data_IF_042264138055
#
_entry.id   IF_042264138055
#
_cell.length_a   1.000
_cell.length_b   1.000
_cell.length_c   1.000
_cell.angle_alpha   90.00
_cell.angle_beta   90.00
_cell.angle_gamma   90.00
#
_symmetry.space_group_name_H-M   'P 1'
#
loop_
_entity.id
_entity.type
_entity.pdbx_description
1 polymer ?
#
# COMPACT_ATOMS: atom_id res chain seq x y z
N UNK A 1 27.87 -7.26 2.23
CA UNK A 1 28.09 -6.72 3.28
C UNK A 1 27.20 -5.00 3.35
N UNK A 2 28.14 -4.16 2.33
CA UNK A 2 27.48 -2.90 2.29
C UNK A 2 25.60 -2.90 2.88
N UNK A 3 24.73 -3.45 1.65
CA UNK A 3 23.22 -3.65 1.89
C UNK A 3 23.02 -3.93 3.20
N UNK A 4 23.63 -5.12 3.44
CA UNK A 4 23.00 -5.77 5.21
C UNK A 4 23.10 -4.63 6.21
N UNK A 5 24.48 -4.46 5.96
CA UNK A 5 24.57 -2.69 7.35
C UNK A 5 23.83 -1.85 6.62
N UNK A 6 23.61 -1.39 5.85
CA UNK A 6 22.93 -0.46 5.52
C UNK A 6 20.80 -0.78 6.03
N UNK A 7 20.70 -1.48 5.77
CA UNK A 7 19.46 -2.30 5.94
C UNK A 7 19.36 -2.42 8.00
N UNK A 8 20.56 -3.05 8.54
CA UNK A 8 20.25 -3.01 9.80
C UNK A 8 20.56 -1.39 10.57
N UNK A 9 21.47 -1.21 10.31
CA UNK A 9 21.40 0.36 10.58
C UNK A 9 20.01 1.14 10.39
N UNK A 10 19.50 1.12 9.50
CA UNK A 10 18.22 1.20 9.54
C UNK A 10 16.95 0.77 10.30
N UNK A 11 16.93 -0.44 10.43
CA UNK A 11 16.18 -0.86 11.40
C UNK A 11 16.49 -0.46 12.77
N UNK A 12 17.74 -0.52 13.53
CA UNK A 12 18.22 0.52 14.35
C UNK A 12 17.79 1.86 14.54
N UNK A 13 18.02 2.34 14.02
CA UNK A 13 17.70 4.13 13.27
C UNK A 13 15.43 4.36 13.54
N UNK A 14 15.12 3.57 12.65
CA UNK A 14 13.81 3.40 12.46
C UNK A 14 13.41 2.97 14.29
N UNK A 15 13.80 1.92 14.53
CA UNK A 15 12.96 1.02 15.80
C UNK A 15 13.39 2.50 16.99
N UNK A 16 14.42 2.97 17.49
CA UNK A 16 14.59 4.29 18.20
C UNK A 16 13.63 5.11 17.89
N UNK A 17 13.51 5.60 16.55
CA UNK A 17 12.29 6.64 16.30
C UNK A 17 11.34 6.44 17.07
N UNK A 18 10.58 5.16 16.03
CA UNK A 18 9.59 4.99 16.47
C UNK A 18 9.11 4.47 17.79
N UNK A 19 10.00 4.05 18.54
CA UNK A 19 10.00 4.19 20.10
C UNK A 19 9.97 5.51 21.22
N UNK A 20 10.63 6.44 20.72
CA UNK A 20 10.59 7.46 20.77
C UNK A 20 9.31 8.17 20.75
N UNK A 21 8.90 8.43 19.07
CA UNK A 21 7.51 8.71 19.01
C UNK A 21 5.89 8.00 20.05
N UNK A 22 6.10 6.86 20.17
CA UNK A 22 5.30 6.27 21.10
C UNK A 22 5.03 7.07 21.88
N UNK A 23 6.60 6.76 22.89
CA UNK A 23 6.68 7.86 24.07
C UNK A 23 5.96 8.84 24.21
N UNK A 24 6.00 9.76 23.12
CA UNK A 24 6.00 11.35 23.18
C UNK A 24 4.29 11.37 23.07
N UNK A 25 3.57 10.48 22.31
CA UNK A 25 2.09 9.95 22.02
C UNK A 25 1.68 10.01 23.38
N UNK A 26 2.27 8.91 24.19
CA UNK A 26 1.57 8.30 25.67
C UNK A 26 1.84 9.35 26.05
N UNK A 27 2.81 10.64 26.29
CA UNK A 27 2.52 12.10 27.01
C UNK A 27 2.41 13.29 26.72
N UNK A 28 1.28 12.96 25.36
CA UNK A 28 0.02 13.79 24.46
C UNK A 28 1.57 15.31 24.20
N UNK A 29 2.85 14.35 23.52
CA UNK A 29 3.34 15.44 23.04
C UNK A 29 3.29 15.28 21.55
N UNK A 30 2.40 15.88 20.83
CA UNK A 30 1.72 15.29 19.28
C UNK A 30 2.82 16.82 18.76
N UNK A 31 3.03 17.78 19.04
CA UNK A 31 3.72 18.87 18.22
C UNK A 31 5.22 18.16 18.41
N UNK A 32 5.81 17.97 19.51
CA UNK A 32 7.25 17.71 19.02
C UNK A 32 7.01 16.21 18.85
N UNK A 33 6.45 15.00 18.71
CA UNK A 33 6.35 13.87 17.90
C UNK A 33 6.27 13.82 16.40
N UNK A 34 5.62 14.56 16.20
CA UNK A 34 5.48 15.53 14.31
C UNK A 34 6.78 15.96 13.60
N UNK A 35 7.44 16.94 15.32
CA UNK A 35 8.46 17.70 14.79
C UNK A 35 9.39 16.87 14.48
N UNK A 36 9.77 15.57 15.20
CA UNK A 36 10.88 14.36 15.13
C UNK A 36 10.66 14.09 13.98
N UNK A 37 9.12 13.04 13.22
CA UNK A 37 8.86 12.53 12.04
C UNK A 37 9.67 13.88 10.97
N UNK A 38 9.06 14.65 11.05
CA UNK A 38 9.91 15.73 10.17
C UNK A 38 11.52 15.97 9.98
N UNK A 39 11.92 15.72 10.77
CA UNK A 39 13.61 15.67 11.30
C UNK A 39 13.86 14.60 10.37
N UNK A 40 13.24 13.36 11.04
CA UNK A 40 13.31 12.05 10.05
C UNK A 40 13.60 12.18 8.78
N UNK A 41 12.18 12.78 8.57
CA UNK A 41 12.30 12.54 6.50
C UNK A 41 12.91 13.53 6.08
N UNK A 42 13.47 14.65 5.87
CA UNK A 42 14.36 15.99 5.51
C UNK A 42 15.65 15.38 5.76
N UNK A 43 16.20 14.60 7.11
CA UNK A 43 17.64 14.69 7.03
C UNK A 43 17.84 13.33 6.75
N UNK A 44 17.28 12.05 6.62
CA UNK A 44 17.12 10.82 6.28
C UNK A 44 17.01 10.57 4.74
N UNK A 45 16.11 11.00 4.59
CA UNK A 45 15.40 10.94 3.06
C UNK A 45 15.25 12.29 2.09
N UNK A 46 15.95 13.31 2.71
CA UNK A 46 15.95 14.44 1.74
C UNK A 46 14.70 15.26 1.27
N UNK A 47 13.57 14.46 1.86
CA UNK A 47 12.38 14.76 1.81
C UNK A 47 11.54 15.47 2.89
N UNK A 48 11.04 16.87 2.14
CA UNK A 48 10.07 17.04 3.50
C UNK A 48 8.60 16.82 3.55
N UNK A 49 8.20 16.63 4.54
CA UNK A 49 6.15 16.18 4.86
C UNK A 49 5.54 16.82 3.56
N UNK A 50 5.48 17.36 3.31
CA UNK A 50 4.37 18.75 2.37
C UNK A 50 5.00 18.22 1.32
N UNK A 51 6.17 17.55 0.80
CA UNK A 51 6.50 16.83 -0.44
C UNK A 51 5.95 15.63 -0.85
N UNK A 52 6.31 14.88 0.21
CA UNK A 52 5.32 13.31 0.36
C UNK A 52 4.14 13.33 0.57
N UNK A 53 3.28 14.73 0.76
CA UNK A 53 1.96 14.42 0.73
C UNK A 53 1.64 15.20 -0.47
N UNK A 54 1.80 15.87 -1.17
CA UNK A 54 1.44 16.27 -2.94
C UNK A 54 2.44 15.23 -3.70
N UNK A 55 3.03 14.50 -4.15
CA UNK A 55 3.66 13.73 -5.06
C UNK A 55 2.98 12.66 -4.73
N UNK A 56 2.53 12.00 -6.08
CA UNK A 56 2.09 10.66 -6.72
C UNK A 56 2.88 9.63 -5.97
N UNK A 57 2.50 8.25 -5.74
CA UNK A 57 3.23 7.31 -5.06
C UNK A 57 4.58 7.21 -5.68
N UNK A 58 3.71 7.17 -7.55
CA UNK A 58 4.84 6.97 -8.38
C UNK A 58 6.18 7.61 -8.30
N UNK A 59 6.02 9.15 -8.29
CA UNK A 59 6.89 10.03 -8.37
C UNK A 59 8.18 9.46 -7.00
N UNK A 60 7.41 9.03 -5.89
CA UNK A 60 8.00 8.67 -4.46
C UNK A 60 9.14 7.69 -4.98
N UNK A 61 8.45 6.73 -5.38
CA UNK A 61 9.41 5.53 -5.89
C UNK A 61 10.12 5.74 -7.13
N UNK A 62 10.05 6.50 -8.22
CA UNK A 62 11.01 7.36 -9.16
C UNK A 62 12.08 7.73 -7.97
N UNK A 63 11.66 8.49 -7.29
CA UNK A 63 12.63 9.52 -6.71
C UNK A 63 13.72 8.66 -5.71
N UNK A 64 12.96 7.08 -5.29
CA UNK A 64 14.12 6.50 -4.24
C UNK A 64 14.63 5.33 -5.56
N UNK A 65 14.62 5.50 -6.50
CA UNK A 65 14.79 4.86 -7.60
C UNK A 65 16.42 5.12 -8.43
N UNK A 66 17.18 4.65 -8.48
CA UNK A 66 18.63 4.85 -8.90
C UNK A 66 19.57 3.79 -9.73
N UNK A 67 19.91 4.09 -10.80
CA UNK A 67 20.17 3.51 -11.92
C UNK A 67 19.99 1.81 -11.76
N UNK A 68 18.21 1.76 -11.69
CA UNK A 68 17.07 0.86 -12.05
C UNK A 68 16.78 0.14 -10.71
N UNK A 69 17.50 0.57 -9.53
CA UNK A 69 17.03 -0.02 -8.33
C UNK A 69 16.72 0.63 -7.48
N UNK A 70 15.69 0.54 -6.75
CA UNK A 70 14.07 1.13 -6.38
C UNK A 70 14.97 0.88 -4.77
N UNK A 71 15.16 1.86 -3.52
CA UNK A 71 15.32 1.25 -2.14
C UNK A 71 14.06 1.26 -1.58
N UNK A 72 13.45 0.24 -1.88
CA UNK A 72 12.19 -0.22 -0.76
C UNK A 72 12.03 0.12 0.10
N UNK A 73 13.36 0.05 0.95
CA UNK A 73 13.86 -0.19 2.13
C UNK A 73 13.39 1.14 3.28
N UNK A 74 13.74 2.61 2.07
CA UNK A 74 13.42 3.82 2.32
C UNK A 74 12.36 3.89 2.43
N UNK A 75 11.58 3.48 1.20
CA UNK A 75 10.16 3.49 1.00
C UNK A 75 9.26 3.43 2.15
N UNK A 76 9.69 1.73 2.79
CA UNK A 76 8.73 1.25 4.02
C UNK A 76 8.97 2.41 5.38
N UNK A 77 10.28 2.82 5.34
CA UNK A 77 10.65 3.64 6.29
C UNK A 77 9.91 4.74 6.44
N UNK A 78 10.04 5.31 5.45
CA UNK A 78 8.85 6.43 4.89
C UNK A 78 7.37 6.76 5.22
N UNK A 79 6.81 5.27 4.71
CA UNK A 79 5.53 4.38 4.93
C UNK A 79 5.51 4.30 6.34
N UNK A 80 6.18 4.14 7.27
CA UNK A 80 5.72 3.93 8.78
C UNK A 80 5.85 5.04 9.59
N UNK A 81 6.82 5.80 8.73
CA UNK A 81 6.79 7.92 9.13
C UNK A 81 5.48 8.26 9.18
N UNK A 82 4.70 8.51 8.33
CA UNK A 82 3.60 8.41 7.48
C UNK A 82 2.28 7.79 8.54
N UNK A 83 2.58 6.65 8.72
CA UNK A 83 1.51 6.04 9.72
C UNK A 83 1.51 6.56 10.86
N UNK A 84 2.82 6.52 11.47
CA UNK A 84 2.88 7.23 12.74
C UNK A 84 2.56 8.76 12.75
N UNK A 85 2.66 9.27 11.68
CA UNK A 85 2.08 10.83 11.92
C UNK A 85 0.46 10.54 11.56
N UNK A 86 0.11 9.79 10.75
CA UNK A 86 -1.44 9.83 10.88
C UNK A 86 -2.12 9.25 12.09
N UNK A 87 -1.63 8.52 12.45
CA UNK A 87 -1.94 8.20 13.85
C UNK A 87 -1.60 9.19 15.16
N UNK A 88 -0.70 10.24 14.88
CA UNK A 88 -0.89 11.24 16.36
C UNK A 88 -1.89 12.61 15.28
N UNK A 89 -2.59 12.45 14.22
CA UNK A 89 -3.42 13.20 13.67
C UNK A 89 -4.92 13.07 14.35
N UNK A 90 -4.75 11.51 14.30
CA UNK A 90 -5.84 10.63 15.28
C UNK A 90 -6.04 11.00 16.47
N UNK A 91 -4.81 10.47 17.13
CA UNK A 91 -4.78 10.89 18.72
C UNK A 91 -5.27 12.86 19.19
N UNK A 92 -5.10 13.05 18.02
CA UNK A 92 -5.56 14.86 18.27
C UNK A 92 -7.07 14.90 17.84
N UNK A 93 -7.96 14.10 17.02
CA UNK A 93 -9.03 14.08 16.57
C UNK A 93 -9.39 15.11 14.83
N UNK A 94 -8.06 14.95 14.60
CA UNK A 94 -8.11 15.45 13.00
C UNK A 94 -8.18 14.44 12.04
N UNK A 95 -9.12 14.37 11.94
CA UNK A 95 -9.59 12.95 11.31
C UNK A 95 -9.12 12.73 9.87
N UNK A 96 -9.57 14.26 9.20
CA UNK A 96 -9.05 14.09 8.13
C UNK A 96 -7.35 14.19 7.23
N UNK A 97 -6.26 14.78 8.22
CA UNK A 97 -5.06 14.61 8.51
C UNK A 97 -4.42 13.11 8.55
N UNK A 98 -5.40 12.19 9.21
CA UNK A 98 -5.28 11.01 10.09
C UNK A 98 -5.20 10.15 8.55
N UNK A 99 -6.64 10.51 7.85
CA UNK A 99 -7.14 9.47 6.26
C UNK A 99 -5.50 10.02 5.53
N UNK A 100 -5.56 11.15 5.48
CA UNK A 100 -4.77 11.11 3.90
C UNK A 100 -3.22 10.64 4.70
N UNK A 101 -2.84 10.69 5.70
CA UNK A 101 -1.43 9.98 6.30
C UNK A 101 -1.72 8.37 6.37
N UNK A 102 -2.56 8.29 6.72
CA UNK A 102 -2.85 6.53 6.44
C UNK A 102 -2.99 6.08 5.10
N UNK A 103 -3.76 6.05 4.42
CA UNK A 103 -4.00 6.01 3.00
C UNK A 103 -2.83 6.51 2.11
N UNK A 104 -1.94 7.27 2.27
CA UNK A 104 -0.52 7.19 1.68
C UNK A 104 0.32 6.38 2.04
N UNK A 105 0.62 5.74 3.65
CA UNK A 105 1.23 5.00 4.15
C UNK A 105 0.76 3.61 3.52
N UNK A 106 -0.34 3.20 3.53
CA UNK A 106 -0.78 1.80 2.76
C UNK A 106 -0.27 1.88 1.65
N UNK A 107 -0.47 3.20 0.32
CA UNK A 107 0.21 2.82 -0.84
C UNK A 107 1.55 2.72 -1.00
N UNK A 108 2.51 3.20 -0.27
CA UNK A 108 3.92 3.00 -0.50
C UNK A 108 4.25 1.45 0.68
N UNK A 109 3.30 1.13 1.44
CA UNK A 109 3.44 -0.20 2.06
C UNK A 109 3.32 -1.49 0.88
N UNK A 110 2.11 -0.97 0.12
CA UNK A 110 2.19 -2.05 -1.09
C UNK A 110 3.09 -1.87 -2.18
N UNK A 111 2.97 -0.83 -2.30
CA UNK A 111 4.66 -0.58 -3.57
C UNK A 111 5.70 -1.44 -3.12
N UNK A 112 6.30 -0.83 -1.73
CA UNK A 112 7.24 -1.86 -1.09
C UNK A 112 7.36 -3.45 -1.17
N UNK A 113 5.53 -3.89 -0.98
CA UNK A 113 5.48 -5.47 -1.04
C UNK A 113 5.46 -6.16 -2.79
N UNK A 114 4.95 -4.81 -3.75
CA UNK A 114 4.87 -5.76 -4.85
C UNK A 114 6.30 -5.57 -5.65
N UNK A 115 7.46 -4.67 -4.62
CA UNK A 115 8.81 -4.40 -5.02
C UNK A 115 9.95 -5.69 -4.39
N UNK A 116 8.98 -6.70 -4.14
CA UNK A 116 9.71 -7.69 -3.56
C UNK A 116 10.80 -7.75 -2.62
N UNK A 117 10.75 -6.59 -1.85
CA UNK A 117 11.69 -6.15 -0.77
C UNK A 117 11.88 -6.93 0.56
N UNK A 118 13.19 -6.74 0.91
CA UNK A 118 14.15 -7.07 2.20
C UNK A 118 12.86 -6.44 3.47
N UNK A 119 12.03 -7.07 4.47
CA UNK A 119 11.59 -5.92 5.38
C UNK A 119 12.14 -5.89 6.39
N UNK A 120 12.07 -4.15 6.97
CA UNK A 120 12.92 -3.57 7.78
C UNK A 120 12.79 -3.90 9.14
N UNK A 121 11.66 -4.31 9.32
CA UNK A 121 11.31 -5.38 10.78
C UNK A 121 9.64 -6.20 10.68
N UNK A 122 8.99 -5.13 10.23
CA UNK A 122 7.49 -5.19 9.86
C UNK A 122 7.30 -5.44 8.67
N UNK A 123 6.90 -7.05 8.26
CA UNK A 123 6.38 -7.18 6.95
C UNK A 123 5.30 -5.81 6.44
N UNK A 124 5.90 -5.36 5.19
CA UNK A 124 4.68 -4.29 4.56
C UNK A 124 3.66 -5.31 4.14
N UNK A 125 3.57 -5.77 3.95
CA UNK A 125 2.36 -6.53 3.63
C UNK A 125 1.21 -6.69 5.15
N UNK A 126 1.44 -7.08 6.04
CA UNK A 126 1.26 -6.98 7.22
C UNK A 126 0.61 -5.75 7.82
N UNK A 127 1.50 -4.86 7.66
CA UNK A 127 1.30 -3.01 7.70
C UNK A 127 0.23 -2.84 6.79
N UNK A 128 0.45 -2.49 5.60
CA UNK A 128 -0.69 -2.73 4.42
C UNK A 128 -2.40 -3.12 4.74
N UNK A 129 -2.21 -4.35 5.68
CA UNK A 129 -3.63 -5.51 5.51
C UNK A 129 -3.96 -4.59 7.13
N UNK A 130 -3.01 -4.43 8.08
CA UNK A 130 -3.57 -3.23 9.08
C UNK A 130 -4.36 -1.94 8.58
N UNK A 131 -3.85 -0.93 7.82
CA UNK A 131 -4.29 -0.01 7.46
C UNK A 131 -5.40 0.00 6.88
N UNK A 132 -5.70 -0.87 5.76
CA UNK A 132 -6.96 -1.58 4.49
C UNK A 132 -8.08 -1.35 6.03
N UNK A 133 -7.79 -2.39 6.62
CA UNK A 133 -8.60 -2.57 7.61
C UNK A 133 -9.26 -1.39 8.29
N UNK A 134 -8.27 -0.73 8.72
CA UNK A 134 -8.47 0.72 9.19
C UNK A 134 -9.39 1.79 8.42
N UNK A 135 -9.03 1.57 7.59
CA UNK A 135 -9.17 2.86 6.02
C UNK A 135 -10.67 2.15 5.55
N UNK A 136 -11.38 1.03 5.76
CA UNK A 136 -12.55 0.22 4.84
C UNK A 136 -13.87 1.00 5.33
N UNK A 137 -13.73 1.84 6.86
CA UNK A 137 -14.96 2.22 7.32
C UNK A 137 -14.99 4.03 6.13
N UNK A 138 -13.97 3.93 5.34
CA UNK A 138 -14.16 4.80 4.32
C UNK A 138 -14.31 4.38 2.92
N UNK A 139 -15.16 4.85 2.04
CA UNK A 139 -15.08 5.14 0.89
C UNK A 139 -13.36 4.85 0.08
N UNK A 140 -12.90 4.38 -0.24
CA UNK A 140 -11.47 4.24 -0.98
C UNK A 140 -11.63 5.29 -2.69
N UNK A 141 -10.38 5.44 -2.80
CA UNK A 141 -10.01 6.23 -3.85
C UNK A 141 -10.22 5.31 -5.23
N UNK A 142 -10.43 5.32 -6.72
CA UNK A 142 -10.25 4.28 -7.50
C UNK A 142 -8.85 3.79 -7.54
N UNK A 143 -7.91 5.15 -7.54
CA UNK A 143 -6.58 4.53 -7.39
C UNK A 143 -6.25 3.75 -6.16
N UNK A 144 -6.92 3.69 -5.36
CA UNK A 144 -6.63 2.67 -4.32
C UNK A 144 -6.88 1.35 -4.20
N UNK A 145 -8.44 0.93 -4.57
CA UNK A 145 -8.79 0.13 -5.21
C UNK A 145 -7.99 -0.79 -6.21
N UNK A 146 -7.52 -0.09 -7.21
CA UNK A 146 -6.79 -0.16 -8.53
C UNK A 146 -5.01 -0.89 -7.45
N UNK A 147 -4.77 -0.37 -6.56
CA UNK A 147 -3.69 -0.45 -5.96
C UNK A 147 -3.65 -2.24 -5.20
N UNK A 148 -4.76 -1.69 -4.51
CA UNK A 148 -5.06 -2.92 -4.22
C UNK A 148 -5.45 -4.52 -4.60
N UNK A 149 -6.24 -4.35 -5.84
CA UNK A 149 -6.69 -5.60 -6.57
C UNK A 149 -5.02 -5.89 -7.09
N UNK A 150 -4.12 -5.51 -7.62
CA UNK A 150 -2.83 -5.79 -8.10
C UNK A 150 -1.86 -6.51 -6.72
N UNK A 151 -2.23 -5.87 -5.64
CA UNK A 151 -1.57 -6.29 -4.99
C UNK A 151 -2.59 -7.79 -4.38
N UNK A 152 -3.79 -8.06 -4.23
CA UNK A 152 -4.14 -9.38 -3.96
C UNK A 152 -3.82 -10.17 -5.26
N UNK A 153 -4.00 -9.25 -6.74
CA UNK A 153 -3.73 -11.15 -7.80
C UNK A 153 -2.37 -11.02 -7.42
N UNK A 154 -0.92 -10.39 -6.98
CA UNK A 154 0.14 -10.95 -6.77
C UNK A 154 0.42 -11.54 -5.89
N UNK A 155 -0.71 -11.41 -4.47
CA UNK A 155 -0.29 -12.70 -3.22
C UNK A 155 -1.25 -13.75 -3.11
N UNK A 156 -1.83 -13.63 -4.72
CA UNK A 156 -2.73 -14.63 -5.23
C UNK A 156 -3.93 -15.09 -4.87
N UNK A 157 -4.62 -13.79 -4.11
CA UNK A 157 -5.95 -13.69 -3.31
C UNK A 157 -7.33 -13.20 -3.81
N UNK A 158 -7.13 -14.21 -5.16
CA UNK A 158 -7.94 -13.88 -6.60
C UNK A 158 -9.76 -13.49 -6.10
N UNK A 159 -10.12 -13.85 -5.08
CA UNK A 159 -11.66 -13.54 -4.88
C UNK A 159 -11.49 -11.95 -4.12
N UNK A 160 -10.35 -11.96 -3.38
CA UNK A 160 -10.73 -10.28 -2.71
C UNK A 160 -10.47 -9.34 -4.12
N UNK A 161 -9.37 -9.38 -5.13
CA UNK A 161 -9.28 -8.66 -6.02
C UNK A 161 -10.65 -9.31 -7.45
N UNK A 162 -10.86 -10.09 -7.51
CA UNK A 162 -12.30 -9.82 -7.96
C UNK A 162 -13.22 -8.87 -7.65
N UNK A 163 -13.62 -8.88 -6.20
CA UNK A 163 -14.41 -8.35 -5.40
C UNK A 163 -14.32 -6.39 -6.19
N UNK A 164 -12.46 -6.18 -5.88
CA UNK A 164 -12.54 -5.13 -5.96
C UNK A 164 -12.42 -4.76 -7.70
N UNK A 165 -12.53 -5.65 -8.52
CA UNK A 165 -12.17 -5.45 -10.17
C UNK A 165 -13.84 -5.16 -10.37
N UNK A 166 -14.85 -6.28 -9.50
CA UNK A 166 -16.48 -5.52 -10.00
C UNK A 166 -16.36 -4.55 -9.71
N UNK A 167 -15.97 -4.13 -8.19
CA UNK A 167 -16.45 -2.72 -8.21
C UNK A 167 -15.80 -1.48 -9.19
N UNK A 168 -14.39 -1.75 -9.26
CA UNK A 168 -13.92 -0.84 -10.08
C UNK A 168 -14.89 -1.13 -11.63
N UNK A 169 -15.35 -1.50 -12.00
CA UNK A 169 -15.72 -1.89 -13.67
C UNK A 169 -17.14 -1.15 -13.24
N UNK A 170 -17.96 -1.49 -12.14
CA UNK A 170 -19.56 -0.62 -11.73
C UNK A 170 -19.14 0.65 -11.83
N UNK A 171 -18.20 1.28 -10.90
CA UNK A 171 -17.94 2.52 -10.94
C UNK A 171 -17.15 3.26 -12.72
N UNK A 172 -17.02 2.78 -13.35
CA UNK A 172 -16.57 2.92 -14.64
C UNK A 172 -14.82 3.39 -14.59
N UNK A 173 -14.00 2.91 -13.64
CA UNK A 173 -13.35 3.53 -13.32
C UNK A 173 -12.19 2.10 -14.18
N UNK A 174 -12.51 1.36 -14.37
CA UNK A 174 -11.54 -0.01 -15.40
C UNK A 174 -12.31 -0.20 -16.69
N UNK A 175 -11.45 -0.62 -17.51
CA UNK A 175 -12.26 -0.74 -18.73
C UNK A 175 -12.37 -1.87 -18.89
N UNK A 176 -13.22 -2.74 -19.10
CA UNK A 176 -13.77 -3.99 -19.44
C UNK A 176 -13.07 -5.06 -20.41
N UNK A 177 -11.76 -4.48 -21.13
CA UNK A 177 -10.96 -5.02 -21.93
C UNK A 177 -9.60 -5.63 -20.76
N UNK A 178 -9.71 -4.41 -19.38
CA UNK A 178 -8.58 -4.56 -18.88
C UNK A 178 -8.85 -5.82 -17.73
N UNK A 179 -10.12 -5.56 -17.59
CA UNK A 179 -11.12 -7.11 -16.76
C UNK A 179 -11.08 -8.22 -17.05
N UNK A 180 -11.55 -8.07 -18.45
CA UNK A 180 -11.10 -9.57 -19.25
C UNK A 180 -9.80 -10.04 -19.13
N UNK A 181 -8.41 -9.57 -19.37
CA UNK A 181 -7.14 -9.73 -19.08
C UNK A 181 -6.54 -10.12 -17.59
N UNK A 182 -7.67 -9.89 -16.81
CA UNK A 182 -7.39 -9.98 -15.15
C UNK A 182 -8.08 -11.36 -14.83
N UNK A 183 -9.33 -12.22 -15.86
CA UNK A 183 -9.88 -13.55 -16.33
C UNK A 183 -9.43 -14.48 -16.74
N UNK A 184 -8.64 -14.12 -17.63
CA UNK A 184 -7.87 -14.95 -18.84
C UNK A 184 -6.40 -14.93 -18.34
N UNK A 185 -6.26 -14.37 -17.58
CA UNK A 185 -5.01 -14.29 -17.35
C UNK A 185 -4.97 -15.39 -15.77
N UNK A 186 -6.19 -15.76 -15.19
CA UNK A 186 -6.80 -16.54 -13.85
C UNK A 186 -6.70 -18.01 -14.93
N UNK A 187 -7.32 -17.95 -16.12
CA UNK A 187 -7.69 -19.29 -17.02
C UNK A 187 -6.62 -19.95 -16.90
N UNK A 188 -5.44 -19.51 -16.80
CA UNK A 188 -3.99 -20.43 -17.18
C UNK A 188 -2.97 -20.98 -16.05
N UNK A 189 -3.61 -20.37 -14.37
CA UNK A 189 -3.57 -20.80 -13.48
C UNK A 189 -4.13 -22.21 -13.07
N UNK A 190 -3.14 -22.82 -12.20
CA UNK A 190 -3.81 -24.18 -12.14
C UNK A 190 -4.80 -24.15 -10.67
N UNK A 191 -5.85 -24.93 -11.30
CA UNK A 191 -7.03 -24.89 -10.30
C UNK A 191 -7.11 -25.11 -8.79
N UNK A 192 -5.78 -25.94 -8.28
CA UNK A 192 -5.18 -25.77 -6.73
C UNK A 192 -4.95 -24.26 -6.49
N UNK A 193 -4.14 -23.65 -7.13
CA UNK A 193 -3.82 -22.06 -7.17
C UNK A 193 -5.36 -21.20 -7.15
N UNK A 194 -6.29 -21.18 -8.00
CA UNK A 194 -7.37 -20.35 -7.81
C UNK A 194 -8.59 -21.10 -6.82
N UNK A 195 -8.12 -22.52 -6.58
CA UNK A 195 -9.29 -22.32 -5.07
C UNK A 195 -8.43 -21.84 -3.97
N UNK A 196 -7.11 -22.08 -3.65
CA UNK A 196 -6.75 -21.33 -2.60
C UNK A 196 -6.59 -19.87 -2.67
N UNK A 197 -7.03 -19.16 -4.15
CA UNK A 197 -6.89 -17.86 -4.04
C UNK A 197 -8.39 -17.52 -3.66
N UNK A 198 -8.99 -18.34 -3.50
CA UNK A 198 -10.91 -17.96 -3.22
C UNK A 198 -11.36 -17.87 -4.33
N UNK A 199 -11.14 -17.79 -5.74
CA UNK A 199 -11.85 -17.67 -6.91
C UNK A 199 -11.48 -19.19 -7.98
N UNK A 200 -12.57 -20.42 -7.79
CA UNK A 200 -12.75 -21.68 -8.22
C UNK A 200 -11.95 -21.46 -9.66
N UNK A 201 -11.78 -22.39 -10.94
CA UNK A 201 -11.72 -22.03 -12.30
C UNK A 201 -13.89 -21.65 -12.32
N UNK A 202 -14.32 -22.21 -12.43
CA UNK A 202 -15.44 -22.04 -12.71
C UNK A 202 -16.41 -21.06 -12.41
N UNK A 203 -16.25 -19.99 -11.21
CA UNK A 203 -16.49 -18.48 -11.18
C UNK A 203 -15.29 -17.91 -12.08
N UNK A 204 -14.07 -17.97 -12.17
CA UNK A 204 -13.46 -17.39 -13.08
C UNK A 204 -13.94 -17.35 -14.52
N UNK A 205 -14.29 -18.24 -15.07
CA UNK A 205 -15.32 -18.81 -16.71
C UNK A 205 -16.63 -17.81 -16.02
N UNK A 206 -17.39 -18.04 -15.36
CA UNK A 206 -18.47 -17.69 -15.42
C UNK A 206 -18.16 -15.93 -15.08
N UNK A 207 -17.34 -15.38 -14.27
CA UNK A 207 -17.35 -13.84 -14.33
C UNK A 207 -16.49 -13.72 -15.74
N UNK A 208 -15.81 -14.01 -16.61
CA UNK A 208 -15.72 -13.90 -17.60
C UNK A 208 -16.80 -13.45 -18.77
N UNK A 209 -17.87 -14.45 -18.90
CA UNK A 209 -18.52 -14.71 -19.62
C UNK A 209 -19.67 -13.72 -19.48
N UNK A 210 -20.05 -13.31 -18.55
CA UNK A 210 -20.98 -12.13 -17.52
C UNK A 210 -20.37 -11.21 -17.90
N UNK A 211 -19.25 -10.84 -17.95
CA UNK A 211 -18.60 -9.54 -18.64
C UNK A 211 -18.26 -9.84 -20.22
N UNK A 212 -18.33 -10.33 -20.79
CA UNK A 212 -18.56 -10.70 -22.32
C UNK A 212 -19.72 -10.10 -22.47
N UNK A 213 -20.69 -11.26 -21.88
CA UNK A 213 -22.17 -10.65 -22.06
C UNK A 213 -22.83 -8.95 -21.78
N UNK A 214 -22.04 -8.70 -20.66
CA UNK A 214 -22.28 -7.42 -20.31
C UNK A 214 -21.54 -6.04 -21.98
N UNK A 215 -20.45 -6.60 -22.22
CA UNK A 215 -19.88 -5.68 -23.91
C UNK A 215 -20.53 -6.04 -24.49
N UNK A 216 -21.07 -6.79 -24.65
CA UNK A 216 -21.88 -7.28 -26.35
C UNK A 216 -23.29 -6.45 -26.33
N UNK A 217 -23.71 -5.78 -24.97
CA UNK A 217 -25.17 -5.48 -25.23
C UNK A 217 -24.84 -3.79 -24.53
N UNK A 218 -23.63 -3.38 -24.73
CA UNK A 218 -22.95 -1.52 -24.94
C UNK A 218 -22.41 -1.47 -26.12
#
# INVERSE_FOLDING_TARGET
>A
MFQRDYLMRMVEQMTSALAQVAGMRQRKENLEAQMLIDELLDRRFRMKYNLLTTLSDKDIVDLLTTNSYTDYASLQAIALLLKEKGDIYADTGDEQQAYENHLKSLHLFIHAKLGDSDSLAADPGQEAEALNARLQVYELPAETKQLLLAWHEQEGRFGQAENLLYELLEDGNIAANEAERFYLALLHRPDSELVQGGLPREEVQSGLDQLVTKINFN
#
